data_IF_626416292178
#
_entry.id   IF_626416292178
#
_cell.length_a   1.000
_cell.length_b   1.000
_cell.length_c   1.000
_cell.angle_alpha   90.00
_cell.angle_beta   90.00
_cell.angle_gamma   90.00
#
_symmetry.space_group_name_H-M   'P 1'
#
loop_
_entity.id
_entity.type
_entity.pdbx_description
1 polymer ?
#
# COMPACT_ATOMS: atom_id res chain seq x y z
N UNK A 1 -84.97 64.36 71.77
CA UNK A 1 -83.89 65.05 70.98
C UNK A 1 -82.52 64.26 71.62
N UNK A 2 -81.80 63.49 70.88
CA UNK A 2 -80.28 63.39 71.12
C UNK A 2 -79.59 63.63 69.62
N UNK A 3 -78.73 64.41 69.43
CA UNK A 3 -78.32 64.67 68.48
C UNK A 3 -77.38 63.97 67.64
N UNK A 4 -77.32 63.55 66.31
CA UNK A 4 -76.69 62.79 65.51
C UNK A 4 -75.24 63.75 65.34
N UNK A 5 -74.43 63.26 65.71
CA UNK A 5 -72.84 63.63 65.11
C UNK A 5 -72.44 62.96 63.93
N UNK A 6 -71.97 63.94 63.11
CA UNK A 6 -71.36 63.27 61.69
C UNK A 6 -70.09 63.10 61.74
N UNK A 7 -69.64 62.09 61.65
CA UNK A 7 -67.88 61.89 61.78
C UNK A 7 -67.23 62.65 60.46
N UNK A 8 -66.47 63.73 60.24
CA UNK A 8 -65.85 63.74 58.72
C UNK A 8 -65.17 62.97 58.50
N UNK A 9 -65.31 62.38 56.81
CA UNK A 9 -64.91 61.40 56.53
C UNK A 9 -63.37 61.78 56.40
N UNK A 10 -61.98 60.74 56.59
CA UNK A 10 -60.78 60.95 55.99
C UNK A 10 -60.37 61.57 54.90
N UNK A 11 -59.28 62.49 55.06
CA UNK A 11 -58.69 63.04 53.36
C UNK A 11 -57.85 61.64 52.55
N UNK A 12 -58.32 61.25 51.53
CA UNK A 12 -57.81 61.35 50.99
C UNK A 12 -56.50 61.08 49.89
N UNK A 13 -55.76 60.98 50.33
CA UNK A 13 -54.21 60.94 50.02
C UNK A 13 -53.98 60.45 48.73
N UNK A 14 -54.65 60.87 47.45
CA UNK A 14 -53.84 60.66 45.98
C UNK A 14 -51.90 60.63 46.23
N UNK A 15 -51.59 59.24 46.38
CA UNK A 15 -50.30 59.75 45.86
C UNK A 15 -50.08 58.91 44.42
N UNK A 16 -50.01 60.04 43.78
CA UNK A 16 -50.17 59.61 42.23
C UNK A 16 -48.33 59.32 42.46
N UNK A 17 -48.75 57.51 42.46
CA UNK A 17 -47.29 56.76 41.92
C UNK A 17 -46.69 57.23 40.41
N UNK A 18 -45.68 58.30 40.47
CA UNK A 18 -45.81 59.05 39.05
C UNK A 18 -45.31 57.79 37.97
N UNK A 19 -46.18 57.81 36.59
CA UNK A 19 -45.64 56.88 35.76
C UNK A 19 -44.42 56.64 35.04
N UNK A 20 -43.15 57.79 35.78
CA UNK A 20 -41.73 57.37 35.62
C UNK A 20 -41.23 56.24 36.59
N UNK A 21 -41.52 56.36 37.77
CA UNK A 21 -41.18 55.88 38.49
C UNK A 21 -41.75 53.72 37.85
N UNK A 22 -42.64 53.60 37.84
CA UNK A 22 -43.41 52.45 37.27
C UNK A 22 -42.42 52.08 35.59
N UNK A 23 -42.54 52.77 34.97
CA UNK A 23 -41.61 52.93 33.73
C UNK A 23 -40.05 52.51 34.10
N UNK A 24 -39.27 53.36 34.85
CA UNK A 24 -37.85 52.76 35.40
C UNK A 24 -38.19 51.22 35.82
N UNK A 25 -39.11 50.85 36.86
CA UNK A 25 -38.86 49.46 37.10
C UNK A 25 -39.13 48.49 35.93
N UNK A 26 -39.83 48.70 35.02
CA UNK A 26 -40.38 47.72 33.84
C UNK A 26 -39.15 47.75 33.33
N UNK A 27 -38.15 49.15 32.68
CA UNK A 27 -37.07 48.78 32.09
C UNK A 27 -36.09 48.06 32.84
N UNK A 28 -36.21 48.49 34.29
CA UNK A 28 -34.82 47.79 35.08
C UNK A 28 -34.99 46.16 35.05
N UNK A 29 -36.90 45.82 35.02
CA UNK A 29 -37.39 44.21 35.08
C UNK A 29 -36.37 43.71 33.84
N UNK A 30 -37.16 44.39 32.43
CA UNK A 30 -36.71 43.50 30.69
C UNK A 30 -35.02 43.92 30.56
N UNK A 31 -34.36 44.61 31.38
CA UNK A 31 -33.09 44.93 31.17
C UNK A 31 -32.01 43.79 32.18
N UNK A 32 -32.71 43.33 32.93
CA UNK A 32 -32.29 42.36 34.38
C UNK A 32 -32.47 40.51 32.99
N UNK A 33 -34.24 40.65 33.06
CA UNK A 33 -34.29 39.79 32.50
C UNK A 33 -33.35 39.15 30.91
N UNK A 34 -32.98 40.36 30.39
CA UNK A 34 -31.89 40.49 29.08
C UNK A 34 -30.92 39.99 29.47
N UNK A 35 -30.08 40.41 30.31
CA UNK A 35 -28.92 40.05 31.13
C UNK A 35 -28.97 38.75 32.03
N UNK A 36 -30.03 38.41 32.46
CA UNK A 36 -29.69 36.75 32.34
C UNK A 36 -29.78 36.20 31.51
N UNK A 37 -30.83 36.22 30.07
CA UNK A 37 -30.90 35.02 29.37
C UNK A 37 -29.15 35.36 28.69
N UNK A 38 -28.88 36.43 28.40
CA UNK A 38 -27.27 36.35 27.78
C UNK A 38 -26.52 35.72 28.55
N UNK A 39 -26.63 35.83 29.77
CA UNK A 39 -25.88 35.21 30.94
C UNK A 39 -25.89 33.32 30.61
N UNK A 40 -27.52 32.97 30.38
CA UNK A 40 -27.27 31.83 30.19
C UNK A 40 -27.01 30.77 28.94
N UNK A 41 -27.18 31.95 27.71
CA UNK A 41 -26.60 31.40 26.64
C UNK A 41 -24.98 31.55 26.60
N UNK A 42 -24.00 32.55 27.40
CA UNK A 42 -23.03 32.46 27.32
C UNK A 42 -22.67 31.01 28.09
N UNK A 43 -22.85 30.81 28.96
CA UNK A 43 -23.03 29.08 29.83
C UNK A 43 -23.29 27.90 28.40
N UNK A 44 -24.41 28.20 28.02
CA UNK A 44 -24.32 27.04 26.86
C UNK A 44 -23.14 27.20 25.69
N UNK A 45 -22.79 28.51 25.73
CA UNK A 45 -21.82 28.64 24.79
C UNK A 45 -20.07 28.23 25.12
N UNK A 46 -20.19 28.01 26.81
CA UNK A 46 -18.71 27.72 27.58
C UNK A 46 -18.86 26.16 27.29
N UNK A 47 -19.94 25.91 28.16
CA UNK A 47 -20.21 24.32 27.89
C UNK A 47 -20.45 23.46 26.47
N UNK A 48 -20.81 24.23 25.37
CA UNK A 48 -20.47 23.56 24.57
C UNK A 48 -18.87 23.23 23.51
N UNK A 49 -18.61 24.30 24.12
CA UNK A 49 -16.88 24.74 23.76
C UNK A 49 -15.86 23.72 24.46
N UNK A 50 -16.65 23.38 25.80
CA UNK A 50 -16.01 22.60 26.45
C UNK A 50 -15.86 21.57 26.42
N UNK A 51 -17.20 20.80 26.01
CA UNK A 51 -17.81 19.57 25.49
C UNK A 51 -16.81 19.23 24.02
N UNK A 52 -16.94 20.17 23.67
CA UNK A 52 -16.31 19.56 22.28
C UNK A 52 -14.81 19.84 22.08
N UNK A 53 -14.13 20.27 23.41
CA UNK A 53 -12.53 19.99 23.43
C UNK A 53 -12.58 18.90 24.24
N UNK A 54 -13.53 18.41 25.11
CA UNK A 54 -13.49 16.90 25.65
C UNK A 54 -14.46 15.74 24.38
N UNK A 55 -14.22 16.40 23.70
CA UNK A 55 -14.36 15.10 22.66
C UNK A 55 -13.60 14.56 22.19
N UNK A 56 -12.71 13.42 22.31
CA UNK A 56 -11.56 12.63 21.86
C UNK A 56 -11.74 13.23 20.16
N UNK A 57 -10.79 13.71 19.40
CA UNK A 57 -10.66 13.96 18.41
C UNK A 57 -11.30 12.41 17.43
N UNK A 58 -12.21 12.03 17.44
CA UNK A 58 -13.01 11.80 16.01
C UNK A 58 -11.88 11.23 15.18
N UNK A 59 -12.02 12.92 14.57
CA UNK A 59 -10.90 12.93 13.52
C UNK A 59 -9.65 13.02 13.01
N UNK A 60 -8.70 12.68 14.02
CA UNK A 60 -7.46 12.44 14.92
C UNK A 60 -7.40 11.00 15.30
N UNK A 61 -7.91 10.13 15.07
CA UNK A 61 -8.07 8.41 14.98
C UNK A 61 -7.49 8.24 13.73
N UNK A 62 -5.68 8.85 13.48
CA UNK A 62 -4.92 8.46 13.04
C UNK A 62 -5.08 6.86 12.85
N UNK A 63 -5.77 6.04 12.12
CA UNK A 63 -5.70 4.54 12.16
C UNK A 63 -4.91 4.66 12.43
N UNK A 64 -3.85 3.32 13.45
CA UNK A 64 -2.77 2.88 14.05
C UNK A 64 -2.04 2.72 12.11
N UNK A 65 -0.96 3.37 12.00
CA UNK A 65 -0.51 2.66 10.78
C UNK A 65 -0.77 1.48 10.70
N UNK A 66 -1.52 1.10 9.53
CA UNK A 66 -1.35 -0.21 9.53
C UNK A 66 0.12 -0.85 9.43
N UNK A 67 0.41 -1.63 10.73
CA UNK A 67 1.62 -2.22 11.33
C UNK A 67 1.92 -3.11 10.33
N UNK A 68 2.06 -2.92 9.04
CA UNK A 68 2.07 -3.73 7.77
C UNK A 68 2.01 -3.16 6.26
N UNK A 69 1.88 -4.02 5.10
CA UNK A 69 2.11 -3.65 3.92
C UNK A 69 0.97 -3.57 3.81
N UNK A 70 0.19 -2.44 3.33
CA UNK A 70 -0.78 -1.59 2.79
C UNK A 70 -1.08 -1.31 1.39
N UNK A 71 -2.33 -2.26 0.71
CA UNK A 71 -2.37 -1.72 -0.77
C UNK A 71 -2.21 -0.05 -1.22
N UNK A 72 -1.50 0.47 -1.80
CA UNK A 72 -1.56 1.63 -2.62
C UNK A 72 -2.54 1.92 -3.85
N UNK A 73 -3.62 2.74 -3.07
CA UNK A 73 -4.62 2.38 -4.77
C UNK A 73 -3.82 3.49 -5.51
N UNK A 74 -4.75 3.96 -6.32
CA UNK A 74 -4.40 4.68 -7.92
C UNK A 74 -2.54 5.31 -8.09
N UNK A 75 -1.54 4.51 -7.79
CA UNK A 75 -0.35 5.12 -8.24
C UNK A 75 0.18 4.77 -9.39
N UNK A 76 0.95 5.42 -9.83
CA UNK A 76 1.46 5.58 -11.63
C UNK A 76 2.99 4.53 -10.97
N UNK A 77 2.40 3.42 -12.00
CA UNK A 77 3.48 2.42 -12.01
C UNK A 77 5.03 3.23 -12.30
N UNK A 78 5.58 2.22 -11.36
CA UNK A 78 6.98 2.66 -11.69
C UNK A 78 7.83 2.30 -12.79
N UNK A 79 7.41 0.65 -12.64
CA UNK A 79 7.82 -0.37 -13.51
C UNK A 79 6.60 -1.08 -14.66
N UNK A 80 7.23 -1.52 -15.69
CA UNK A 80 6.70 -1.78 -17.02
C UNK A 80 7.08 -3.34 -17.51
N UNK A 81 6.86 -4.25 -18.00
CA UNK A 81 6.56 -5.34 -19.18
C UNK A 81 6.91 -4.99 -20.48
N UNK A 82 7.69 -4.56 -21.12
CA UNK A 82 7.23 -4.62 -22.69
C UNK A 82 6.93 -6.15 -23.16
N UNK A 83 5.35 -6.03 -23.69
CA UNK A 83 4.37 -6.99 -23.68
C UNK A 83 5.03 -8.44 -23.85
N UNK A 84 5.54 -8.96 -23.05
CA UNK A 84 5.10 -10.21 -23.20
C UNK A 84 4.68 -11.01 -24.19
N UNK A 85 4.53 -12.21 -24.96
CA UNK A 85 3.76 -12.28 -26.09
C UNK A 85 2.89 -13.17 -25.12
N UNK A 86 2.27 -13.05 -24.63
CA UNK A 86 1.22 -13.71 -23.51
C UNK A 86 -0.25 -13.13 -24.07
N UNK A 87 -0.48 -13.42 -24.95
CA UNK A 87 -2.02 -13.02 -26.12
C UNK A 87 -3.23 -13.30 -25.30
N UNK A 88 -2.84 -14.29 -24.17
CA UNK A 88 -3.80 -14.95 -23.88
C UNK A 88 -4.29 -14.71 -21.83
N UNK A 89 -2.90 -14.43 -21.26
CA UNK A 89 -2.99 -14.00 -19.58
C UNK A 89 -3.08 -12.53 -19.64
N UNK A 90 -4.28 -12.61 -18.24
CA UNK A 90 -4.51 -10.97 -17.78
C UNK A 90 -3.11 -10.78 -16.76
N UNK A 91 -2.79 -9.61 -16.96
CA UNK A 91 -1.43 -9.10 -16.41
C UNK A 91 -2.00 -7.68 -15.29
N UNK A 92 -1.84 -8.30 -14.14
CA UNK A 92 -2.46 -7.27 -12.66
C UNK A 92 -0.79 -6.67 -12.40
N UNK A 93 -0.99 -5.59 -11.72
CA UNK A 93 -0.13 -4.55 -11.22
C UNK A 93 -0.39 -4.00 -9.98
N UNK A 94 -0.20 -4.79 -8.73
CA UNK A 94 -0.09 -3.95 -7.65
C UNK A 94 0.86 -3.47 -6.75
N UNK A 95 0.78 -2.25 -6.14
CA UNK A 95 1.75 -1.55 -5.48
C UNK A 95 1.40 -1.65 -3.63
N UNK A 96 2.67 -1.72 -3.05
CA UNK A 96 2.17 -1.93 -1.64
C UNK A 96 3.28 -0.65 -0.91
N UNK A 97 2.81 -0.68 0.61
CA UNK A 97 3.86 0.69 0.83
C UNK A 97 3.87 0.24 2.36
N UNK A 98 5.28 0.07 2.79
CA UNK A 98 4.95 -0.14 4.17
C UNK A 98 5.11 1.29 4.51
N UNK A 99 4.57 1.38 6.05
CA UNK A 99 4.47 2.69 6.78
C UNK A 99 6.43 3.39 7.00
N UNK A 100 7.07 2.30 7.04
CA UNK A 100 8.64 2.62 7.08
C UNK A 100 9.27 3.06 6.22
N UNK A 101 8.53 3.36 4.81
CA UNK A 101 8.81 3.52 3.73
C UNK A 101 9.05 2.43 2.48
N UNK A 102 8.79 1.50 3.07
CA UNK A 102 9.24 -0.09 2.06
C UNK A 102 7.99 0.43 0.95
N UNK A 103 8.70 -0.76 0.02
CA UNK A 103 7.63 -0.60 -1.44
C UNK A 103 7.68 -1.34 -1.75
N UNK A 104 6.66 -2.58 -2.17
CA UNK A 104 6.53 -3.28 -3.01
C UNK A 104 5.79 -3.12 -4.63
N UNK A 105 6.23 -3.57 -5.58
CA UNK A 105 5.46 -4.09 -6.59
C UNK A 105 5.53 -5.44 -7.65
N UNK A 106 4.43 -5.54 -7.70
CA UNK A 106 3.46 -7.04 -7.50
C UNK A 106 3.53 -6.98 -9.01
N UNK A 107 3.66 -7.36 -10.01
CA UNK A 107 2.81 -8.30 -10.82
C UNK A 107 2.73 -9.62 -10.72
N UNK A 108 1.00 -9.95 -11.17
CA UNK A 108 0.45 -11.30 -11.11
C UNK A 108 0.45 -11.48 -12.67
N UNK A 109 0.49 -12.62 -13.11
CA UNK A 109 -0.07 -13.45 -14.62
C UNK A 109 -0.83 -14.51 -14.30
N UNK A 110 -2.22 -14.48 -14.73
CA UNK A 110 -2.99 -15.84 -14.96
C UNK A 110 -3.15 -16.54 -16.37
N UNK A 111 -2.98 -17.44 -16.17
CA UNK A 111 -3.45 -18.51 -17.47
C UNK A 111 -4.50 -18.58 -17.86
N UNK A 112 -5.08 -19.17 -19.05
CA UNK A 112 -6.05 -18.94 -19.74
C UNK A 112 -7.18 -19.51 -18.60
N UNK A 113 -7.35 -20.19 -17.73
CA UNK A 113 -8.39 -20.75 -16.87
C UNK A 113 -8.22 -19.97 -15.62
N UNK A 114 -7.79 -18.77 -15.39
CA UNK A 114 -8.23 -17.84 -14.25
C UNK A 114 -6.49 -17.84 -12.76
N UNK A 115 -6.06 -19.40 -13.26
CA UNK A 115 -4.80 -19.99 -12.43
C UNK A 115 -3.79 -19.14 -12.38
N UNK A 116 -2.93 -18.45 -11.47
CA UNK A 116 -1.74 -18.03 -11.72
C UNK A 116 -0.77 -18.69 -12.33
N UNK A 117 0.15 -18.24 -13.29
CA UNK A 117 0.96 -18.54 -14.20
C UNK A 117 2.56 -18.20 -13.89
N UNK A 118 2.30 -16.69 -13.05
CA UNK A 118 3.71 -16.47 -13.37
C UNK A 118 3.47 -15.23 -11.79
N UNK A 119 4.42 -14.61 -11.33
CA UNK A 119 4.60 -13.30 -10.71
C UNK A 119 6.06 -12.94 -10.35
N UNK A 120 5.79 -11.55 -10.25
CA UNK A 120 7.26 -10.91 -10.08
C UNK A 120 6.76 -9.96 -9.12
N UNK A 121 7.53 -9.57 -8.00
CA UNK A 121 7.75 -8.91 -6.96
C UNK A 121 9.61 -8.11 -7.19
N UNK A 122 8.82 -7.12 -6.90
CA UNK A 122 10.06 -6.10 -7.07
C UNK A 122 9.88 -5.19 -5.57
N UNK A 123 10.94 -5.49 -4.52
CA UNK A 123 11.05 -5.30 -3.03
C UNK A 123 12.12 -4.03 -2.98
N UNK A 124 11.52 -3.08 -2.70
CA UNK A 124 12.64 -1.80 -2.50
C UNK A 124 12.34 -1.65 -0.62
N UNK A 125 13.37 -1.94 0.28
CA UNK A 125 12.91 -1.63 1.51
C UNK A 125 13.06 -0.79 2.15
N UNK A 126 12.72 -0.34 3.65
CA UNK A 126 12.55 0.82 3.76
C UNK A 126 13.21 1.10 4.99
N UNK A 127 12.51 1.59 6.17
CA UNK A 127 13.53 1.28 7.48
C UNK A 127 12.46 0.12 7.98
N UNK A 128 11.63 -0.45 7.68
CA UNK A 128 11.42 -2.11 7.87
C UNK A 128 12.77 -3.23 8.04
N UNK A 129 12.32 -4.32 9.31
CA UNK A 129 13.26 -5.60 8.95
C UNK A 129 12.43 -6.24 7.73
N UNK A 130 13.66 -6.18 6.78
CA UNK A 130 13.32 -7.16 5.76
C UNK A 130 13.48 -9.16 5.87
N UNK A 131 12.71 -9.91 5.96
CA UNK A 131 12.52 -10.77 5.65
C UNK A 131 13.23 -11.77 4.83
N UNK A 132 13.72 -13.11 5.22
CA UNK A 132 14.77 -13.38 4.66
C UNK A 132 13.80 -14.08 3.39
N UNK A 133 14.97 -13.83 2.00
CA UNK A 133 14.23 -13.44 0.82
C UNK A 133 13.70 -15.15 -0.08
N UNK A 134 14.58 -16.15 0.67
CA UNK A 134 13.76 -17.17 -0.07
C UNK A 134 13.13 -17.97 1.16
N UNK A 135 12.41 -17.38 2.21
CA UNK A 135 11.46 -18.05 2.82
C UNK A 135 10.19 -17.20 2.28
N UNK A 136 10.38 -15.75 1.93
CA UNK A 136 9.15 -14.81 1.38
C UNK A 136 8.57 -15.47 0.09
N UNK A 137 10.21 -15.91 -1.17
CA UNK A 137 9.69 -16.69 -2.09
C UNK A 137 8.57 -18.04 -1.83
N UNK A 138 9.20 -18.85 -0.61
CA UNK A 138 8.82 -20.26 -0.46
C UNK A 138 7.34 -20.10 -0.26
N UNK A 139 6.42 -19.11 0.14
CA UNK A 139 5.13 -18.92 1.01
C UNK A 139 4.58 -18.07 -0.15
N UNK A 140 4.88 -17.66 -1.09
CA UNK A 140 4.14 -17.73 -2.65
C UNK A 140 4.29 -18.30 -3.58
N UNK A 141 5.72 -19.29 -3.48
CA UNK A 141 5.62 -20.43 -4.61
C UNK A 141 4.95 -21.48 -4.07
N UNK A 142 4.46 -21.89 -2.60
CA UNK A 142 3.70 -23.47 -2.51
C UNK A 142 3.29 -22.65 -0.92
N UNK A 143 1.90 -21.62 -1.01
CA UNK A 143 1.11 -20.89 0.06
C UNK A 143 0.45 -22.09 1.10
N UNK A 144 0.60 -23.52 0.26
CA UNK A 144 0.10 -24.95 0.85
C UNK A 144 0.86 -25.99 1.44
N UNK A 145 2.32 -26.18 1.35
CA UNK A 145 3.26 -26.95 0.81
C UNK A 145 4.33 -26.88 2.25
N UNK A 146 5.44 -27.11 2.18
CA UNK A 146 6.35 -27.20 3.57
C UNK A 146 6.94 -26.00 3.35
N UNK A 147 7.23 -24.87 2.52
CA UNK A 147 7.84 -23.84 2.71
C UNK A 147 9.35 -24.19 1.88
N UNK A 148 9.43 -25.07 1.71
CA UNK A 148 10.96 -25.58 1.64
C UNK A 148 11.54 -25.59 -0.14
N UNK A 149 12.69 -24.58 -0.39
CA UNK A 149 13.16 -24.67 -1.63
C UNK A 149 14.26 -25.00 -1.65
N UNK A 150 14.62 -25.78 -3.18
CA UNK A 150 16.26 -26.29 -2.93
C UNK A 150 16.67 -25.46 -4.26
N UNK A 151 17.79 -25.42 -4.35
CA UNK A 151 18.79 -24.46 -5.28
C UNK A 151 18.59 -25.06 -7.00
N UNK A 152 17.81 -24.51 -7.48
CA UNK A 152 17.86 -24.95 -8.65
C UNK A 152 18.66 -24.34 -10.12
N UNK A 153 20.04 -24.02 -9.42
CA UNK A 153 21.00 -23.60 -10.59
C UNK A 153 21.04 -21.32 -10.31
N UNK A 154 21.70 -21.31 -11.39
CA UNK A 154 21.58 -20.07 -11.59
C UNK A 154 21.44 -19.56 -13.49
N UNK A 155 20.86 -19.00 -13.68
CA UNK A 155 20.89 -17.55 -14.84
C UNK A 155 21.24 -16.43 -15.34
N UNK A 156 22.20 -15.91 -16.28
CA UNK A 156 21.94 -14.67 -16.25
C UNK A 156 20.85 -13.86 -16.86
N UNK A 157 20.74 -12.45 -16.35
CA UNK A 157 19.84 -11.46 -16.82
C UNK A 157 20.61 -10.25 -16.91
N UNK A 158 19.71 -9.30 -17.89
CA UNK A 158 20.47 -8.08 -17.94
C UNK A 158 21.05 -7.51 -15.83
N UNK A 159 20.11 -8.12 -15.31
CA UNK A 159 20.56 -7.30 -13.81
C UNK A 159 21.74 -8.02 -13.15
N UNK A 160 22.40 -9.11 -13.99
CA UNK A 160 23.49 -9.86 -13.52
C UNK A 160 22.95 -11.58 -13.20
N UNK A 161 23.53 -12.02 -13.01
CA UNK A 161 23.27 -13.71 -12.08
C UNK A 161 22.12 -13.69 -11.01
N UNK A 162 21.38 -14.79 -11.26
CA UNK A 162 19.64 -14.60 -10.89
C UNK A 162 19.85 -16.30 -9.97
N UNK A 163 19.37 -16.34 -8.87
CA UNK A 163 19.38 -17.95 -8.28
C UNK A 163 17.77 -18.30 -8.72
N UNK A 164 18.09 -19.82 -8.72
CA UNK A 164 16.53 -19.91 -9.25
C UNK A 164 16.27 -20.78 -8.37
N UNK A 165 14.81 -21.21 -7.98
CA UNK A 165 14.85 -22.06 -6.51
C UNK A 165 13.38 -22.92 -7.18
N UNK A 166 13.45 -24.11 -6.26
CA UNK A 166 12.06 -25.14 -7.14
C UNK A 166 11.77 -25.41 -5.62
N UNK A 167 10.32 -26.21 -5.47
CA UNK A 167 9.95 -27.40 -4.11
C UNK A 167 10.74 -27.93 -4.02
N UNK A 168 11.03 -28.22 -2.97
CA UNK A 168 12.06 -29.62 -2.32
C UNK A 168 10.96 -30.84 -2.99
N UNK A 169 9.72 -30.72 -2.25
CA UNK A 169 8.28 -31.66 -3.23
C UNK A 169 7.52 -31.02 -4.12
N UNK A 170 7.48 -31.46 -4.95
CA UNK A 170 6.00 -30.95 -6.29
C UNK A 170 5.12 -32.14 -6.02
N UNK A 171 4.27 -32.03 -4.82
CA UNK A 171 3.03 -32.24 -5.32
C UNK A 171 1.88 -32.14 -6.12
N UNK A 172 2.26 -32.06 -7.57
CA UNK A 172 1.27 -31.55 -8.55
C UNK A 172 1.52 -31.74 -10.03
N UNK A 173 0.64 -31.21 -11.03
CA UNK A 173 1.06 -31.67 -11.95
C UNK A 173 1.86 -30.20 -13.01
N UNK A 174 1.47 -29.10 -11.85
CA UNK A 174 2.71 -27.86 -12.43
C UNK A 174 3.46 -27.60 -11.37
N UNK A 175 4.52 -27.68 -12.39
CA UNK A 175 5.86 -27.66 -11.98
C UNK A 175 6.58 -25.50 -12.25
N UNK A 176 6.72 -25.22 -11.05
CA UNK A 176 6.86 -23.81 -10.97
C UNK A 176 8.39 -23.82 -10.75
N UNK A 177 9.19 -23.00 -11.02
CA UNK A 177 10.56 -22.12 -10.77
C UNK A 177 9.86 -20.64 -10.18
N UNK A 178 10.57 -20.45 -8.99
CA UNK A 178 10.72 -19.24 -8.25
C UNK A 178 12.50 -18.96 -8.47
N UNK A 179 12.86 -17.64 -8.40
CA UNK A 179 13.86 -16.57 -9.06
C UNK A 179 14.22 -15.82 -7.42
N UNK A 180 15.56 -15.49 -7.69
CA UNK A 180 15.83 -14.40 -6.56
C UNK A 180 17.17 -13.72 -7.11
N UNK A 181 16.78 -12.33 -7.13
CA UNK A 181 18.09 -11.79 -7.58
C UNK A 181 17.92 -10.95 -6.47
N UNK A 182 19.32 -10.11 -5.95
CA UNK A 182 19.32 -8.72 -4.75
C UNK A 182 20.43 -8.00 -5.30
N UNK A 183 20.31 -7.15 -5.48
CA UNK A 183 21.22 -5.79 -5.28
C UNK A 183 21.32 -5.25 -4.09
N UNK A 184 22.68 -4.79 -3.78
CA UNK A 184 22.55 -4.14 -2.64
C UNK A 184 22.94 -2.70 -2.62
N UNK A 185 23.08 -1.97 -4.22
CA UNK A 185 23.27 -0.68 -4.38
C UNK A 185 22.22 -0.52 -5.71
N UNK A 186 21.20 0.12 -5.57
CA UNK A 186 20.22 0.19 -4.72
C UNK A 186 19.65 -1.03 -3.59
N UNK A 187 19.26 -1.01 -2.79
CA UNK A 187 18.46 -2.04 -1.64
C UNK A 187 17.32 -2.12 -2.86
N UNK A 188 17.03 -3.49 -3.80
CA UNK A 188 16.62 -3.72 -4.28
C UNK A 188 16.58 -5.31 -4.30
N UNK A 189 15.36 -5.78 -4.22
CA UNK A 189 14.93 -7.22 -4.30
C UNK A 189 14.02 -7.27 -5.43
N UNK A 190 14.43 -8.04 -6.65
CA UNK A 190 13.72 -8.84 -7.70
C UNK A 190 13.36 -10.41 -7.16
N UNK A 191 12.02 -10.87 -7.32
CA UNK A 191 12.23 -12.13 -6.71
C UNK A 191 10.56 -12.63 -7.42
N UNK A 192 10.36 -13.67 -7.68
CA UNK A 192 9.26 -14.48 -8.34
C UNK A 192 9.19 -15.41 -8.78
N UNK A 193 8.36 -16.22 -9.46
CA UNK A 193 8.18 -17.54 -10.15
C UNK A 193 7.19 -17.33 -11.51
N UNK A 194 6.99 -18.45 -12.50
CA UNK A 194 7.01 -18.95 -13.58
C UNK A 194 6.59 -20.68 -13.44
N UNK A 195 5.93 -20.68 -13.85
CA UNK A 195 4.90 -22.02 -14.10
C UNK A 195 5.11 -22.30 -15.41
N UNK A 196 5.65 -21.33 -16.19
CA UNK A 196 5.34 -21.44 -17.72
C UNK A 196 6.68 -22.24 -18.25
N UNK A 197 6.14 -22.84 -19.66
CA UNK A 197 7.36 -24.04 -20.23
C UNK A 197 7.17 -25.28 -19.42
N UNK A 198 7.03 -26.30 -20.11
CA UNK A 198 7.14 -27.93 -19.74
C UNK A 198 8.22 -28.38 -19.82
N UNK A 199 9.21 -27.54 -19.31
CA UNK A 199 10.67 -28.45 -19.01
C UNK A 199 11.46 -26.92 -18.23
N UNK A 200 12.44 -27.47 -17.43
CA UNK A 200 13.33 -26.56 -16.94
C UNK A 200 13.81 -25.59 -17.79
N UNK A 201 14.41 -25.90 -18.81
CA UNK A 201 15.33 -24.90 -19.96
C UNK A 201 14.41 -24.00 -20.43
N UNK A 202 12.93 -24.01 -20.76
CA UNK A 202 11.99 -23.27 -20.86
C UNK A 202 11.71 -22.31 -19.83
N UNK A 203 11.86 -22.82 -18.62
CA UNK A 203 11.69 -21.81 -17.61
C UNK A 203 11.97 -21.46 -16.81
N UNK A 204 13.90 -21.47 -17.42
CA UNK A 204 14.83 -20.69 -17.38
C UNK A 204 14.62 -19.52 -18.22
N UNK A 205 14.45 -20.03 -19.54
CA UNK A 205 13.98 -18.74 -20.40
C UNK A 205 13.01 -18.02 -20.51
N UNK A 206 12.01 -18.28 -19.97
CA UNK A 206 10.98 -17.05 -19.18
C UNK A 206 11.25 -16.53 -18.36
N UNK A 207 11.88 -16.97 -17.47
CA UNK A 207 12.35 -16.04 -16.18
C UNK A 207 13.23 -14.65 -17.03
N UNK A 208 14.59 -15.15 -17.85
CA UNK A 208 15.46 -14.17 -17.72
C UNK A 208 14.74 -13.11 -18.95
N UNK A 209 13.43 -13.78 -19.99
CA UNK A 209 12.88 -12.96 -20.93
C UNK A 209 12.18 -11.92 -19.70
N UNK A 210 11.56 -12.24 -18.91
CA UNK A 210 11.17 -11.44 -17.91
C UNK A 210 11.44 -10.68 -17.16
N UNK A 211 12.60 -10.59 -16.88
CA UNK A 211 13.62 -9.83 -16.25
C UNK A 211 14.22 -8.71 -17.39
N UNK A 212 14.79 -9.40 -18.79
CA UNK A 212 15.09 -8.69 -19.77
C UNK A 212 14.10 -7.26 -20.19
N UNK A 213 13.20 -7.81 -19.82
CA UNK A 213 11.83 -6.77 -20.34
C UNK A 213 10.80 -6.00 -19.20
N UNK A 214 11.88 -5.93 -17.97
CA UNK A 214 11.53 -5.44 -16.83
C UNK A 214 12.07 -4.02 -17.23
N UNK A 215 11.33 -2.66 -17.84
CA UNK A 215 11.79 -1.23 -18.00
C UNK A 215 11.31 -0.35 -16.63
N UNK A 216 12.63 0.24 -15.85
CA UNK A 216 11.75 1.68 -15.06
C UNK A 216 11.27 2.93 -15.91
N UNK A 217 10.09 3.18 -14.94
CA UNK A 217 9.08 3.96 -15.44
C UNK A 217 9.49 5.55 -15.10
N UNK A 218 9.59 5.40 -13.59
CA UNK A 218 9.59 6.04 -12.89
C UNK A 218 10.25 5.61 -11.58
N UNK A 219 11.96 6.38 -11.30
CA UNK A 219 12.64 6.23 -10.36
C UNK A 219 11.79 6.89 -9.05
N UNK A 220 11.72 7.98 -9.33
CA UNK A 220 11.31 8.76 -8.00
C UNK A 220 12.12 9.68 -8.23
N UNK A 221 12.86 10.12 -6.35
CA UNK A 221 13.55 10.67 -6.10
C UNK A 221 15.01 9.61 -5.51
N UNK A 222 15.00 8.06 -6.31
CA UNK A 222 16.36 7.33 -6.41
C UNK A 222 17.24 7.02 -7.79
N UNK A 223 18.36 8.64 -7.39
CA UNK A 223 19.27 7.99 -8.77
C UNK A 223 19.99 6.64 -8.89
N UNK A 224 20.25 5.83 -7.74
CA UNK A 224 20.83 4.58 -7.49
C UNK A 224 19.68 3.80 -8.28
N UNK A 225 18.43 3.73 -7.94
CA UNK A 225 17.65 2.63 -8.96
C UNK A 225 17.75 3.30 -10.21
N UNK A 226 17.46 4.69 -10.99
CA UNK A 226 17.90 4.70 -12.40
C UNK A 226 19.45 4.33 -12.36
N UNK A 227 20.19 4.09 -12.22
CA UNK A 227 21.36 3.72 -12.77
C UNK A 227 21.33 2.82 -13.22
N UNK A 228 20.96 1.82 -11.98
CA UNK A 228 21.12 -0.15 -11.98
C UNK A 228 20.58 -0.19 -13.30
N UNK A 229 18.82 0.37 -13.59
CA UNK A 229 18.63 0.32 -14.76
C UNK A 229 19.06 0.33 -16.01
N UNK A 230 19.65 1.94 -15.97
CA UNK A 230 20.50 2.33 -16.78
C UNK A 230 21.38 1.15 -17.53
N UNK A 231 22.49 0.74 -16.49
CA UNK A 231 23.50 -0.23 -16.51
C UNK A 231 22.71 -1.31 -16.99
N UNK A 232 21.96 -1.80 -16.43
CA UNK A 232 21.17 -3.07 -16.82
C UNK A 232 20.77 -2.76 -18.22
N UNK A 233 19.71 -1.92 -18.60
CA UNK A 233 19.69 -1.64 -20.30
C UNK A 233 21.11 -2.17 -21.59
N UNK A 234 21.87 -1.90 -21.05
CA UNK A 234 23.11 -2.06 -21.90
C UNK A 234 23.48 -3.45 -21.93
N UNK A 235 22.74 -4.47 -21.18
CA UNK A 235 23.35 -6.26 -20.77
C UNK A 235 21.79 -6.68 -21.59
N UNK A 236 20.54 -5.95 -21.82
CA UNK A 236 19.43 -6.73 -22.48
C UNK A 236 19.80 -7.37 -23.39
N UNK A 237 19.23 -8.48 -23.29
CA UNK A 237 19.53 -9.09 -24.63
C UNK A 237 17.81 -9.86 -24.75
N UNK A 238 17.89 -9.74 -26.31
CA UNK A 238 16.64 -10.01 -26.31
C UNK A 238 15.66 -11.52 -26.21
N UNK A 239 14.62 -11.37 -26.08
CA UNK A 239 13.94 -12.65 -25.47
C UNK A 239 14.06 -13.80 -27.25
N UNK A 240 14.61 -14.78 -26.98
CA UNK A 240 14.22 -15.88 -28.41
C UNK A 240 13.00 -16.45 -27.93
N UNK A 241 12.08 -15.83 -28.20
CA UNK A 241 10.60 -16.84 -28.48
C UNK A 241 11.38 -18.16 -28.67
N UNK A 242 10.57 -19.08 -28.31
CA UNK A 242 10.84 -20.61 -28.46
C UNK A 242 9.99 -20.74 -29.77
N UNK A 243 10.99 -20.52 -30.76
CA UNK A 243 11.25 -21.05 -32.45
C UNK A 243 12.25 -21.96 -32.31
N UNK A 244 12.18 -22.70 -33.35
CA UNK A 244 13.51 -23.88 -33.12
C UNK A 244 15.06 -23.13 -33.22
N UNK A 245 15.98 -23.48 -32.85
CA UNK A 245 17.02 -23.09 -32.20
C UNK A 245 17.72 -22.43 -33.69
N UNK A 246 17.92 -21.47 -34.18
CA UNK A 246 19.09 -21.21 -35.02
C UNK A 246 20.35 -21.75 -34.66
N UNK A 247 20.74 -22.84 -35.70
CA UNK A 247 21.84 -23.38 -35.45
C UNK A 247 23.19 -22.31 -35.68
N UNK A 248 23.17 -21.13 -34.53
CA UNK A 248 24.41 -20.67 -34.80
C UNK A 248 25.18 -20.13 -33.38
N UNK A 249 25.89 -20.85 -32.53
CA UNK A 249 26.90 -20.69 -31.67
C UNK A 249 26.42 -20.57 -30.14
N UNK A 250 26.52 -21.25 -29.54
CA UNK A 250 27.95 -21.18 -28.43
C UNK A 250 27.82 -22.24 -27.26
N UNK A 251 28.53 -23.30 -27.36
CA UNK A 251 28.44 -24.54 -26.76
C UNK A 251 29.24 -24.27 -25.53
N UNK A 252 30.39 -23.15 -25.35
CA UNK A 252 31.01 -22.79 -24.60
C UNK A 252 30.04 -21.59 -23.03
N UNK A 253 28.76 -20.87 -23.37
CA UNK A 253 28.29 -20.17 -22.84
C UNK A 253 26.95 -20.65 -22.82
N UNK A 254 26.46 -22.42 -23.54
CA UNK A 254 24.77 -22.44 -22.93
C UNK A 254 24.62 -22.93 -22.14
N UNK A 255 23.08 -22.29 -21.52
CA UNK A 255 22.59 -22.52 -20.06
C UNK A 255 22.29 -24.42 -19.65
N UNK A 256 23.23 -25.02 -20.49
CA UNK A 256 22.84 -26.42 -20.47
C UNK A 256 24.20 -26.80 -19.33
N UNK A 257 23.62 -27.71 -18.11
CA UNK A 257 24.98 -28.36 -17.35
C UNK A 257 25.96 -29.27 -18.75
N UNK A 258 26.96 -29.24 -18.36
CA UNK A 258 28.08 -30.00 -19.32
C UNK A 258 27.68 -31.32 -18.91
N UNK A 259 27.20 -32.52 -19.81
CA UNK A 259 27.03 -33.39 -19.49
C UNK A 259 28.61 -34.34 -19.61
N UNK A 260 29.27 -34.93 -18.67
CA UNK A 260 30.34 -35.75 -18.43
C UNK A 260 30.17 -36.68 -19.05
N UNK A 261 30.41 -36.57 -20.85
CA UNK A 261 30.78 -38.23 -21.75
C UNK A 261 32.26 -38.56 -21.04
N UNK A 262 32.34 -39.27 -19.98
CA UNK A 262 33.48 -40.28 -19.28
C UNK A 262 33.59 -41.51 -18.80
N UNK A 263 32.71 -42.67 -19.59
CA UNK A 263 32.97 -43.78 -19.11
C UNK A 263 33.84 -44.46 -20.68
N UNK A 264 35.10 -44.96 -20.05
CA UNK A 264 36.02 -45.91 -20.78
C UNK A 264 36.13 -46.67 -19.71
#
# INVERSE_FOLDING_TARGET
MRLFRADPAAPHHTRNPSALTSFVDEVHATLSGLFAYAAVLALFVVLGVYLWRQLPDATAMRAPAAAGWSLAGRQAPAFVISKLDQRDKTETYEVFRHPEGGRKDIFRWADANGALAAELEIYRPGGEAAGPAVAEIAGRLDPGGVRELEAAGIVDSKFGSVTLLRPARQDGSRTCLGFLKQADAPDLRISGWTCQGASLPAQRAAIVCMLNRLTLLAAGNDPRLAALFAHAELKRTDCVTSGPPALSADWVMGSENPLLRGAL
#
